data_IF_827546272795
#
_entry.id   IF_827546272795
#
_cell.length_a   1.000
_cell.length_b   1.000
_cell.length_c   1.000
_cell.angle_alpha   90.00
_cell.angle_beta   90.00
_cell.angle_gamma   90.00
#
_symmetry.space_group_name_H-M   'P 1'
#
loop_
_entity.id
_entity.type
_entity.pdbx_description
1 polymer ?
#
# COMPACT_ATOMS: atom_id res chain seq x y z
N UNK A 1 -9.83 -21.53 11.02
CA UNK A 1 -9.43 -20.11 11.45
C UNK A 1 -9.00 -19.19 10.77
N UNK A 2 -9.60 -18.00 10.39
CA UNK A 2 -8.86 -16.56 9.71
C UNK A 2 -7.90 -16.00 10.27
N UNK A 3 -7.30 -15.85 9.80
CA UNK A 3 -5.93 -14.87 10.41
C UNK A 3 -6.13 -13.49 9.63
N UNK A 4 -6.78 -12.37 9.68
CA UNK A 4 -6.90 -10.97 9.60
C UNK A 4 -5.52 -10.77 9.80
N UNK A 5 -4.56 -10.21 8.75
CA UNK A 5 -3.56 -9.30 8.71
C UNK A 5 -3.68 -8.05 7.89
N UNK A 6 -4.08 -6.89 8.63
CA UNK A 6 -4.11 -5.78 7.86
C UNK A 6 -2.58 -5.15 6.86
N UNK A 7 -1.69 -5.52 7.95
CA UNK A 7 -0.32 -5.29 7.21
C UNK A 7 -0.14 -5.97 5.85
N UNK A 8 -0.09 -7.27 6.07
CA UNK A 8 0.17 -8.08 5.27
C UNK A 8 -0.77 -7.81 4.05
N UNK A 9 -2.16 -7.62 3.96
CA UNK A 9 -2.89 -7.78 3.48
C UNK A 9 -2.66 -6.03 2.32
N UNK A 10 -2.66 -5.15 3.00
CA UNK A 10 -2.05 -4.32 2.36
C UNK A 10 -0.49 -4.02 1.28
N UNK A 11 0.38 -5.03 2.11
CA UNK A 11 1.41 -5.27 1.51
C UNK A 11 1.26 -6.31 -0.08
N UNK A 12 0.50 -7.06 0.38
CA UNK A 12 0.16 -7.68 -0.85
C UNK A 12 -0.35 -7.65 -1.76
N UNK A 13 -1.57 -6.11 -1.77
CA UNK A 13 -2.34 -5.77 -2.45
C UNK A 13 -1.32 -4.61 -3.85
N UNK A 14 -0.50 -4.25 -3.15
CA UNK A 14 1.03 -3.29 -3.27
C UNK A 14 1.59 -4.41 -4.23
N UNK A 15 2.09 -5.43 -3.83
CA UNK A 15 2.90 -6.35 -4.81
C UNK A 15 2.13 -6.91 -5.79
N UNK A 16 0.97 -7.24 -5.89
CA UNK A 16 0.06 -7.53 -7.03
C UNK A 16 -0.25 -6.52 -7.66
N UNK A 17 -0.28 -5.11 -7.63
CA UNK A 17 -0.62 -4.04 -8.48
C UNK A 17 1.20 -4.10 -8.69
N UNK A 18 1.94 -3.91 -8.51
CA UNK A 18 3.11 -3.47 -8.94
C UNK A 18 3.82 -5.05 -9.72
N UNK A 19 3.31 -6.04 -9.64
CA UNK A 19 3.30 -7.35 -10.84
C UNK A 19 2.59 -6.65 -11.97
N UNK A 20 1.43 -6.32 -11.71
CA UNK A 20 0.88 -6.14 -12.97
C UNK A 20 0.97 -5.21 -13.16
N UNK A 21 1.54 -3.87 -13.45
CA UNK A 21 2.37 -2.65 -13.56
C UNK A 21 1.08 -1.60 -13.51
N UNK A 22 0.11 -1.94 -12.33
CA UNK A 22 -0.52 -0.83 -12.48
C UNK A 22 0.39 0.37 -11.47
N UNK A 23 -0.08 1.49 -11.99
CA UNK A 23 0.35 3.00 -11.16
C UNK A 23 -0.04 3.23 -9.60
N UNK A 24 -1.28 2.71 -9.64
CA UNK A 24 -1.82 2.74 -8.29
C UNK A 24 -2.83 1.36 -7.71
N UNK A 25 -2.58 2.06 -6.44
CA UNK A 25 -3.37 0.68 -5.71
C UNK A 25 -4.48 1.51 -5.09
N UNK A 26 -5.92 0.99 -4.69
CA UNK A 26 -6.81 1.31 -3.89
C UNK A 26 -6.63 0.41 -2.35
N UNK A 27 -6.70 0.90 -1.44
CA UNK A 27 -6.93 0.73 0.26
C UNK A 27 -7.92 0.79 0.83
N UNK A 28 -8.91 0.10 1.58
CA UNK A 28 -9.41 0.50 2.19
C UNK A 28 -8.82 1.43 3.40
N UNK A 29 -9.17 2.26 3.79
CA UNK A 29 -8.41 3.64 4.82
C UNK A 29 -9.01 3.28 6.64
N UNK A 30 -7.83 3.14 7.03
CA UNK A 30 -7.99 2.94 8.82
C UNK A 30 -6.50 3.75 9.31
N UNK A 31 -6.17 3.62 10.31
CA UNK A 31 -5.40 4.77 10.74
C UNK A 31 -4.34 4.00 10.93
N UNK A 32 -4.01 2.44 10.73
CA UNK A 32 -3.22 2.01 10.84
C UNK A 32 -2.56 1.25 9.44
N UNK A 33 -3.33 1.23 8.61
CA UNK A 33 -2.86 1.70 6.98
C UNK A 33 -2.41 2.51 6.55
N UNK A 34 -2.66 3.75 7.01
CA UNK A 34 -2.45 5.12 7.29
C UNK A 34 -0.77 5.58 8.02
N UNK A 35 -0.81 4.98 8.72
CA UNK A 35 0.72 4.63 9.17
C UNK A 35 1.61 3.95 8.52
N UNK A 36 0.84 2.86 7.84
CA UNK A 36 2.12 1.78 7.53
C UNK A 36 2.30 2.46 6.16
N UNK A 37 1.34 3.30 5.04
CA UNK A 37 1.68 4.10 4.12
C UNK A 37 2.82 4.79 4.18
N UNK A 38 2.44 5.66 5.21
CA UNK A 38 3.74 6.87 5.56
C UNK A 38 5.02 6.47 5.54
N UNK A 39 4.62 4.60 6.42
CA UNK A 39 6.57 3.99 6.62
C UNK A 39 6.91 3.88 5.03
N UNK A 40 5.72 3.17 3.72
CA UNK A 40 6.44 3.11 2.89
C UNK A 40 6.92 4.44 2.19
N UNK A 41 6.30 5.56 2.68
CA UNK A 41 6.92 6.30 1.44
C UNK A 41 8.26 6.87 1.93
N UNK A 42 8.18 6.84 3.62
CA UNK A 42 9.62 7.05 3.91
C UNK A 42 10.99 6.38 3.31
N UNK A 43 10.44 4.70 3.55
CA UNK A 43 11.55 3.71 3.24
C UNK A 43 11.43 4.16 1.34
N UNK A 44 10.83 5.05 0.47
CA UNK A 44 10.68 5.19 -0.98
C UNK A 44 9.88 3.79 -1.65
N UNK A 45 9.44 3.23 -1.02
CA UNK A 45 8.42 1.92 -1.93
C UNK A 45 7.54 2.46 -2.49
N UNK A 46 6.63 3.58 -1.74
CA UNK A 46 5.56 4.14 -2.80
C UNK A 46 5.87 5.85 -2.76
N UNK A 47 5.53 6.40 -4.10
CA UNK A 47 5.67 7.77 -4.85
C UNK A 47 4.76 8.60 -3.49
N UNK A 48 3.91 8.42 -3.42
CA UNK A 48 2.78 8.93 -2.60
C UNK A 48 1.39 8.35 -2.56
N UNK A 49 0.75 8.68 -1.45
CA UNK A 49 -0.98 8.43 -1.31
C UNK A 49 -1.49 9.40 -0.53
N UNK A 50 -2.99 8.93 -0.63
CA UNK A 50 -3.87 9.97 0.03
C UNK A 50 -4.75 9.77 1.23
N UNK A 51 -5.26 10.44 1.93
CA UNK A 51 -5.58 10.21 3.46
C UNK A 51 -7.28 9.81 3.58
N UNK A 52 -8.11 10.42 2.55
CA UNK A 52 -9.54 9.84 2.50
C UNK A 52 -10.19 8.52 2.42
N UNK A 53 -9.22 7.80 1.46
CA UNK A 53 -8.79 6.58 1.54
C UNK A 53 -7.60 6.32 0.80
N UNK A 54 -6.94 5.22 0.98
CA UNK A 54 -6.14 5.49 0.76
C UNK A 54 -5.65 4.61 -0.85
N UNK A 55 -5.48 5.63 -1.82
CA UNK A 55 -4.68 5.31 -3.51
C UNK A 55 -3.50 5.53 -3.04
N UNK A 56 -2.81 4.22 -3.29
CA UNK A 56 -1.29 4.36 -3.37
C UNK A 56 -0.43 4.72 -4.53
N UNK A 57 0.44 5.53 -4.78
CA UNK A 57 1.13 5.66 -6.23
C UNK A 57 1.91 4.65 -5.69
N UNK A 58 2.58 3.49 -6.46
CA UNK A 58 3.75 2.44 -6.53
C UNK A 58 4.74 3.53 -7.42
N UNK A 59 5.67 2.66 -6.54
CA UNK A 59 7.03 3.62 -6.75
C UNK A 59 7.72 1.90 -7.52
N UNK A 60 7.38 1.95 -8.77
CA UNK A 60 8.01 0.59 -9.47
C UNK A 60 8.94 -0.15 -9.36
N UNK A 61 9.38 -1.15 -9.25
CA UNK A 61 10.14 -1.75 -8.61
C UNK A 61 11.56 -1.94 -7.68
N UNK A 62 10.38 -1.56 -6.52
CA UNK A 62 11.08 -1.22 -5.13
C UNK A 62 10.20 -2.05 -4.53
N UNK A 63 8.89 -3.15 -4.68
CA UNK A 63 8.21 -4.28 -4.04
C UNK A 63 8.50 -5.55 -4.72
#
# INVERSE_FOLDING_TARGET
>A
MQITDPVADMLTRIRNANSAKHETVDVPASNLKKAIAQILLDEGYIKSYTVVYINVVINEGEI
#
